data_IF_158893196752
#
_entry.id   IF_158893196752
#
_cell.length_a   1.000
_cell.length_b   1.000
_cell.length_c   1.000
_cell.angle_alpha   90.00
_cell.angle_beta   90.00
_cell.angle_gamma   90.00
#
_symmetry.space_group_name_H-M   'P 1'
#
loop_
_entity.id
_entity.type
_entity.pdbx_description
1 polymer ?
#
# COMPACT_ATOMS: atom_id res chain seq x y z
N UNK A 1 11.06 4.63 4.77
CA UNK A 1 10.73 3.53 3.82
C UNK A 1 10.56 1.97 3.85
N UNK A 2 11.70 1.43 4.46
CA UNK A 2 11.33 -0.09 4.32
C UNK A 2 10.49 -0.11 5.18
N UNK A 3 9.90 0.66 6.17
CA UNK A 3 8.71 -0.42 7.14
C UNK A 3 7.23 0.22 6.28
N UNK A 4 7.25 0.83 5.74
CA UNK A 4 6.01 1.23 4.65
C UNK A 4 5.95 0.00 3.38
N UNK A 5 6.88 -0.57 2.75
CA UNK A 5 6.81 -1.53 2.00
C UNK A 5 5.98 -2.73 3.20
N UNK A 6 6.82 -2.99 4.42
CA UNK A 6 6.68 -4.50 4.85
C UNK A 6 4.63 -4.10 5.62
N UNK A 7 4.49 -3.05 5.98
CA UNK A 7 3.36 -2.67 6.47
C UNK A 7 2.40 -2.80 5.10
N UNK A 8 2.54 -2.31 4.14
CA UNK A 8 1.60 -2.42 2.70
C UNK A 8 1.73 -4.10 2.09
N UNK A 9 2.97 -4.53 2.28
CA UNK A 9 3.04 -5.68 1.78
C UNK A 9 1.73 -6.75 2.29
N UNK A 10 2.30 -6.45 4.04
CA UNK A 10 1.26 -7.27 4.86
C UNK A 10 0.13 -7.00 4.84
N UNK A 11 -0.35 -5.82 4.63
CA UNK A 11 -2.13 -5.54 4.02
C UNK A 11 -2.70 -6.03 2.81
N UNK A 12 -1.62 -6.01 1.68
CA UNK A 12 -1.83 -6.85 0.74
C UNK A 12 -1.52 -8.61 0.84
N UNK A 13 -1.38 -8.88 2.18
CA UNK A 13 -1.28 -10.69 2.02
C UNK A 13 -0.44 -11.02 1.02
N UNK A 14 0.48 -10.42 1.20
CA UNK A 14 1.87 -10.79 0.13
C UNK A 14 3.38 -11.52 1.16
N UNK A 15 3.80 -12.70 0.21
CA UNK A 15 5.29 -12.65 1.11
C UNK A 15 6.16 -11.38 0.33
N UNK A 16 7.70 -11.98 0.45
CA UNK A 16 8.82 -11.24 0.03
C UNK A 16 9.01 -12.05 -1.11
N UNK A 17 8.45 -13.25 -1.66
CA UNK A 17 8.99 -13.87 -2.83
C UNK A 17 7.74 -13.17 -3.95
N UNK A 18 6.93 -13.02 -3.23
CA UNK A 18 5.58 -12.77 -4.21
C UNK A 18 5.77 -11.07 -4.53
N UNK A 19 5.87 -10.31 -3.79
CA UNK A 19 6.47 -9.05 -3.99
C UNK A 19 7.09 -8.84 -4.91
N UNK A 20 8.58 -9.91 -4.32
CA UNK A 20 9.71 -9.29 -5.48
C UNK A 20 9.14 -10.26 -6.90
N UNK A 21 8.35 -11.11 -7.12
CA UNK A 21 7.97 -11.47 -8.52
C UNK A 21 7.01 -10.67 -9.10
N UNK A 22 6.31 -9.68 -8.64
CA UNK A 22 5.78 -8.79 -9.27
C UNK A 22 6.53 -7.98 -9.64
N UNK A 23 7.09 -7.48 -9.04
CA UNK A 23 8.14 -6.12 -8.90
C UNK A 23 9.66 -6.53 -10.02
N UNK A 24 9.50 -7.94 -10.50
CA UNK A 24 10.63 -8.58 -11.25
C UNK A 24 11.94 -8.11 -10.35
N UNK A 25 12.42 -8.43 -9.20
CA UNK A 25 13.21 -8.25 -8.48
C UNK A 25 13.38 -9.18 -7.24
N UNK A 26 14.87 -9.37 -7.38
CA UNK A 26 15.10 -10.66 -6.18
C UNK A 26 14.23 -10.97 -4.40
N UNK A 27 13.97 -11.54 -3.69
CA UNK A 27 13.40 -11.25 -2.51
C UNK A 27 14.62 -10.62 -1.83
N UNK A 28 15.75 -11.06 -1.63
CA UNK A 28 16.97 -10.34 -1.31
C UNK A 28 16.63 -8.64 -1.32
N UNK A 29 16.13 -8.23 -2.69
CA UNK A 29 16.21 -6.82 -2.78
C UNK A 29 14.91 -6.28 -1.67
N UNK A 30 13.70 -6.90 -1.52
CA UNK A 30 13.10 -6.48 -0.57
C UNK A 30 13.01 -6.57 0.52
N UNK A 31 13.82 -7.47 0.99
CA UNK A 31 14.15 -7.80 2.79
C UNK A 31 15.13 -6.93 3.01
N UNK A 32 16.35 -6.39 2.36
CA UNK A 32 17.21 -5.66 2.29
C UNK A 32 16.69 -4.16 2.52
N UNK A 33 15.47 -3.61 1.57
CA UNK A 33 15.30 -2.73 1.58
C UNK A 33 13.80 -2.31 2.84
N UNK A 34 13.30 -3.40 3.00
CA UNK A 34 12.22 -3.81 4.68
C UNK A 34 12.87 -3.10 5.84
N UNK A 35 14.61 -4.05 5.84
CA UNK A 35 15.24 -3.81 7.00
C UNK A 35 16.14 -2.22 6.73
N UNK A 36 16.11 -1.41 5.83
CA UNK A 36 16.86 -0.27 5.63
C UNK A 36 18.02 -0.50 5.42
N UNK A 37 18.09 -1.66 5.40
CA UNK A 37 19.86 -1.94 4.69
C UNK A 37 20.75 -1.64 3.55
N UNK A 38 19.83 -1.33 2.72
CA UNK A 38 20.57 -0.65 1.16
C UNK A 38 19.19 0.14 1.00
N UNK A 39 19.87 1.28 0.32
CA UNK A 39 18.81 1.63 -0.58
C UNK A 39 18.63 1.12 -2.00
N UNK A 40 16.96 1.39 -2.26
CA UNK A 40 16.87 0.90 -3.86
C UNK A 40 17.08 1.80 -5.41
N UNK A 41 17.07 1.57 -6.17
CA UNK A 41 17.56 2.36 -7.38
C UNK A 41 16.08 2.98 -7.52
N UNK A 42 15.92 4.44 -8.39
CA UNK A 42 14.67 4.46 -8.68
C UNK A 42 13.76 3.84 -9.46
N UNK A 43 14.26 3.43 -10.68
CA UNK A 43 13.48 1.91 -11.32
C UNK A 43 12.79 1.00 -10.28
N UNK A 44 13.81 0.34 -8.92
CA UNK A 44 13.39 -0.46 -8.37
C UNK A 44 12.13 0.16 -7.52
N UNK A 45 11.76 1.06 -7.28
CA UNK A 45 10.93 2.42 -6.32
C UNK A 45 9.82 2.06 -7.00
N UNK A 46 10.33 2.22 -8.50
CA UNK A 46 8.88 2.80 -9.16
C UNK A 46 8.44 0.79 -9.26
N UNK A 47 8.79 0.00 -9.83
CA UNK A 47 8.53 -1.32 -10.14
C UNK A 47 7.97 -1.91 -8.33
N UNK A 48 8.77 -1.47 -6.93
CA UNK A 48 7.66 -1.84 -5.81
C UNK A 48 6.54 -0.84 -5.67
N UNK A 49 6.40 -0.12 -6.03
CA UNK A 49 5.40 0.83 -6.12
C UNK A 49 4.24 0.59 -6.56
N UNK A 50 3.96 0.11 -7.74
CA UNK A 50 3.73 -0.74 -8.67
C UNK A 50 2.98 -2.04 -8.18
N UNK A 51 3.83 -2.45 -7.79
CA UNK A 51 3.24 -3.85 -7.39
C UNK A 51 2.77 -4.34 -6.44
N UNK A 52 2.98 -2.90 -5.05
CA UNK A 52 2.05 -2.76 -3.71
C UNK A 52 0.88 -1.64 -4.22
N UNK A 53 0.14 -1.34 -5.36
CA UNK A 53 -0.57 -0.45 -5.77
C UNK A 53 -0.41 0.93 -4.74
N UNK A 54 0.60 1.79 -4.91
CA UNK A 54 0.65 3.13 -3.61
C UNK A 54 1.88 3.92 -4.64
N UNK A 55 1.59 5.06 -4.20
CA UNK A 55 2.29 6.40 -4.81
C UNK A 55 3.76 6.35 -4.50
N UNK A 56 4.62 7.03 -5.57
CA UNK A 56 6.27 6.84 -4.98
C UNK A 56 6.14 8.09 -3.68
N UNK A 57 5.49 8.84 -3.85
CA UNK A 57 5.02 9.94 -2.44
C UNK A 57 4.77 9.19 -1.59
N UNK A 58 3.65 7.93 -1.36
CA UNK A 58 3.44 7.54 -0.23
C UNK A 58 4.79 6.62 0.56
N UNK A 59 5.77 6.29 -0.30
CA UNK A 59 6.57 5.19 -0.24
C UNK A 59 7.36 6.62 0.31
N UNK A 60 8.23 6.76 0.01
CA UNK A 60 9.16 7.87 0.24
C UNK A 60 9.16 8.84 1.40
N UNK A 61 7.76 9.26 1.54
CA UNK A 61 7.48 10.73 1.98
C UNK A 61 6.02 10.45 3.21
N UNK A 62 5.59 9.06 3.05
CA UNK A 62 4.60 8.77 3.71
C UNK A 62 3.11 10.07 3.53
N UNK A 63 3.34 10.58 2.50
CA UNK A 63 2.14 11.27 1.91
C UNK A 63 1.00 10.71 0.64
N UNK A 64 -0.25 10.54 1.27
CA UNK A 64 -1.32 10.17 0.50
C UNK A 64 -1.61 10.75 -0.74
N UNK A 65 -1.14 10.49 -2.00
CA UNK A 65 -2.21 11.72 -2.95
C UNK A 65 -3.37 11.41 -3.71
N UNK A 66 -3.28 11.79 -4.89
CA UNK A 66 -4.03 11.63 -5.61
C UNK A 66 -4.44 9.85 -6.32
N UNK A 67 -3.53 10.13 -6.78
CA UNK A 67 -2.89 8.69 -7.35
C UNK A 67 -3.72 7.59 -5.84
N UNK A 68 -2.93 7.70 -4.77
CA UNK A 68 -3.89 6.71 -4.15
C UNK A 68 -4.83 6.77 -3.52
N UNK A 69 -5.84 7.63 -3.63
CA UNK A 69 -6.85 7.98 -3.52
C UNK A 69 -7.78 7.34 -4.53
N UNK A 70 -7.32 7.46 -5.73
CA UNK A 70 -7.50 6.85 -7.14
C UNK A 70 -7.34 5.61 -7.22
N UNK A 71 -6.93 4.84 -6.92
CA UNK A 71 -6.92 3.25 -6.67
C UNK A 71 -7.75 2.89 -5.74
N UNK A 72 -7.91 3.79 -4.80
CA UNK A 72 -8.78 3.15 -3.72
C UNK A 72 -10.10 3.40 -4.33
N UNK A 73 -10.84 4.27 -4.59
CA UNK A 73 -11.49 4.26 -5.63
C UNK A 73 -12.11 3.15 -6.61
N UNK A 74 -11.00 3.17 -7.31
CA UNK A 74 -11.30 2.08 -8.17
C UNK A 74 -11.63 0.48 -7.41
N UNK A 75 -10.91 0.21 -6.59
CA UNK A 75 -11.49 -1.03 -5.85
C UNK A 75 -12.68 -0.66 -4.66
N UNK A 76 -13.30 0.56 -4.75
CA UNK A 76 -14.63 0.81 -4.17
C UNK A 76 -16.05 0.41 -5.35
N UNK A 77 -15.13 0.67 -6.52
CA UNK A 77 -15.72 0.85 -7.72
C UNK A 77 -16.35 -0.41 -8.02
N UNK A 78 -15.92 -1.54 -8.10
CA UNK A 78 -15.98 -3.32 -8.04
C UNK A 78 -17.26 -3.76 -6.74
N UNK A 79 -17.57 -2.96 -6.29
CA UNK A 79 -18.38 -3.31 -4.53
C UNK A 79 -19.92 -3.67 -5.51
N UNK A 80 -20.45 -4.57 -5.03
CA UNK A 80 -21.77 -4.56 -5.30
C UNK A 80 -22.60 -2.92 -4.67
N UNK A 81 -24.04 -2.75 -4.84
CA UNK A 81 -24.51 -2.03 -3.83
C UNK A 81 -24.19 -1.97 -2.45
N UNK A 82 -24.70 -3.60 -2.52
CA UNK A 82 -25.19 -3.86 -0.71
C UNK A 82 -23.65 -3.82 -0.12
N UNK A 83 -22.49 -4.53 -0.81
CA UNK A 83 -20.88 -4.38 -0.59
C UNK A 83 -20.98 -2.89 0.28
N UNK A 84 -20.86 -2.02 -0.76
CA UNK A 84 -20.73 -0.71 -0.75
C UNK A 84 -21.30 -0.19 -0.30
N UNK A 85 -22.57 -0.63 0.75
CA UNK A 85 -22.89 0.54 1.54
C UNK A 85 -22.48 -0.33 2.94
N UNK A 86 -22.09 -1.54 2.97
CA UNK A 86 -21.28 -1.98 4.07
C UNK A 86 -20.21 -1.50 4.43
N UNK A 87 -19.22 -1.29 2.94
CA UNK A 87 -18.05 -0.72 3.25
C UNK A 87 -18.10 0.63 4.07
N UNK A 88 -18.83 1.57 3.36
CA UNK A 88 -19.57 2.75 3.57
C UNK A 88 -19.69 2.83 5.62
N UNK A 89 -20.50 1.57 6.29
CA UNK A 89 -20.89 1.73 7.34
C UNK A 89 -19.58 1.32 8.49
N UNK A 90 -18.89 0.93 7.84
CA UNK A 90 -17.54 0.46 8.27
C UNK A 90 -16.34 1.97 8.26
N UNK A 91 -16.68 2.56 7.29
CA UNK A 91 -15.93 3.91 7.29
C UNK A 91 -16.51 4.86 8.63
N UNK A 92 -17.73 4.76 8.24
CA UNK A 92 -18.58 5.74 9.14
C UNK A 92 -18.17 5.72 10.56
N UNK A 93 -17.75 4.11 10.73
CA UNK A 93 -17.11 4.32 12.24
C UNK A 93 -16.05 4.19 12.41
N UNK A 94 -14.95 3.86 11.30
CA UNK A 94 -13.85 4.25 12.15
C UNK A 94 -13.22 5.74 11.80
N UNK A 95 -14.37 6.48 11.54
CA UNK A 95 -14.12 8.07 11.23
C UNK A 95 -14.42 8.58 12.49
N UNK A 96 -15.75 7.96 13.12
CA UNK A 96 -16.59 8.44 14.36
C UNK A 96 -15.06 7.97 15.56
N UNK A 97 -14.36 6.97 15.15
CA UNK A 97 -13.48 6.57 16.56
C UNK A 97 -12.65 7.10 16.62
N UNK A 98 -12.10 7.49 15.62
CA UNK A 98 -10.61 9.09 14.84
C UNK A 98 -11.19 10.13 15.83
N UNK A 99 -12.58 10.67 15.21
CA UNK A 99 -12.61 12.05 16.20
C UNK A 99 -13.43 12.14 17.92
N UNK A 100 -13.10 10.85 18.06
CA UNK A 100 -13.35 10.78 19.79
C UNK A 100 -12.25 10.57 20.51
N UNK A 101 -10.72 10.55 19.81
CA UNK A 101 -9.48 10.05 20.32
C UNK A 101 -9.35 11.75 20.38
N UNK A 102 -9.31 12.50 19.23
CA UNK A 102 -8.65 13.69 19.66
C UNK A 102 -9.35 14.47 20.26
#
# INVERSE_FOLDING_TARGET
MGKRIFDRRKQLNMTQETLAELAHVTPQTISTAELGQRAMRPETILKVCDALNISTEYLLRGIITETDSSLLMEKISTLTPKQYRHFEDILDSFIAAIQEEA
#
